data_IF_665750431379
#
_entry.id   IF_665750431379
#
_cell.length_a   1.000
_cell.length_b   1.000
_cell.length_c   1.000
_cell.angle_alpha   90.00
_cell.angle_beta   90.00
_cell.angle_gamma   90.00
#
_symmetry.space_group_name_H-M   'P 1'
#
loop_
_entity.id
_entity.type
_entity.pdbx_description
1 polymer ?
#
# COMPACT_ATOMS: atom_id res chain seq x y z
N UNK A 1 23.47 13.09 19.92
CA UNK A 1 23.60 12.67 18.56
C UNK A 1 22.77 13.38 17.14
N UNK A 2 24.34 13.27 16.37
CA UNK A 2 24.07 14.77 15.46
C UNK A 2 22.93 14.46 14.39
N UNK A 3 22.13 15.44 14.63
CA UNK A 3 21.09 15.52 13.45
C UNK A 3 22.14 15.44 12.52
N UNK A 4 21.43 15.13 11.07
CA UNK A 4 22.51 15.00 9.79
C UNK A 4 22.00 16.40 9.00
N UNK A 5 22.66 17.05 8.85
CA UNK A 5 21.90 18.16 7.99
C UNK A 5 21.39 17.79 6.51
N UNK A 6 20.53 18.71 6.20
CA UNK A 6 20.02 17.75 4.75
C UNK A 6 20.64 18.26 3.87
N UNK A 7 21.28 17.88 3.11
CA UNK A 7 22.54 18.36 1.71
C UNK A 7 21.42 19.42 1.00
N UNK A 8 22.21 20.19 0.39
CA UNK A 8 21.65 21.82 -0.21
C UNK A 8 21.02 21.21 -1.30
N UNK A 9 19.85 21.50 -1.72
CA UNK A 9 19.16 20.82 -3.27
C UNK A 9 18.95 19.47 -2.86
N UNK A 10 18.35 19.07 -2.09
CA UNK A 10 17.69 18.21 -1.34
C UNK A 10 16.28 18.33 -1.64
N UNK A 11 15.80 17.28 -1.88
CA UNK A 11 14.20 16.83 -2.38
C UNK A 11 13.65 16.15 -1.55
N UNK A 12 12.70 16.02 -0.57
CA UNK A 12 11.88 15.18 0.16
C UNK A 12 11.20 14.10 -0.71
N UNK A 13 10.23 15.07 -1.54
CA UNK A 13 9.52 14.27 -2.59
C UNK A 13 10.17 13.86 -3.51
N UNK A 14 11.46 13.91 -4.45
CA UNK A 14 12.19 13.48 -5.32
C UNK A 14 12.85 11.99 -4.76
N UNK A 15 13.30 12.09 -3.20
CA UNK A 15 13.64 10.84 -2.41
C UNK A 15 12.66 10.37 -2.53
N UNK A 16 11.40 10.49 -1.75
CA UNK A 16 9.94 9.52 -1.42
C UNK A 16 10.20 9.00 -3.24
N UNK A 17 10.26 9.44 -3.84
CA UNK A 17 10.01 8.87 -5.17
C UNK A 17 10.63 7.71 -5.53
N UNK A 18 11.75 7.43 -5.13
CA UNK A 18 13.38 7.22 -5.54
C UNK A 18 13.56 5.62 -4.44
N UNK A 19 12.91 5.99 -3.24
CA UNK A 19 12.12 5.32 -2.27
C UNK A 19 11.47 4.00 -2.76
N UNK A 20 10.45 4.71 -3.44
CA UNK A 20 9.13 3.97 -3.75
C UNK A 20 9.66 3.19 -5.51
N UNK A 21 10.43 3.48 -5.67
CA UNK A 21 10.86 2.82 -7.03
C UNK A 21 11.86 1.61 -6.61
N UNK A 22 12.36 2.03 -5.65
CA UNK A 22 13.34 0.77 -5.22
C UNK A 22 13.08 -0.11 -4.31
N UNK A 23 12.06 0.37 -3.33
CA UNK A 23 10.72 -1.11 -2.58
C UNK A 23 10.29 -1.80 -3.65
N UNK A 24 9.58 -1.04 -4.39
CA UNK A 24 8.53 -1.89 -5.60
C UNK A 24 9.28 -2.86 -6.01
N UNK A 25 10.91 -2.71 -6.71
CA UNK A 25 11.72 -3.95 -7.24
C UNK A 25 11.53 -5.00 -6.61
N UNK A 26 12.31 -4.41 -4.77
CA UNK A 26 12.14 -5.78 -3.83
C UNK A 26 10.91 -6.59 -4.14
N UNK A 27 9.79 -5.74 -3.98
CA UNK A 27 8.52 -6.54 -3.61
C UNK A 27 8.47 -7.23 -4.47
N UNK A 28 8.31 -6.95 -5.87
CA UNK A 28 8.59 -7.44 -6.79
C UNK A 28 8.93 -8.60 -7.26
N UNK A 29 10.21 -9.13 -6.85
CA UNK A 29 10.91 -10.33 -6.67
C UNK A 29 10.77 -10.96 -6.09
N UNK A 30 10.55 -10.68 -4.69
CA UNK A 30 9.95 -10.96 -3.90
C UNK A 30 8.87 -12.17 -3.83
N UNK A 31 7.90 -11.16 -4.55
CA UNK A 31 6.26 -11.45 -4.28
C UNK A 31 6.17 -12.34 -5.99
N UNK A 32 7.11 -12.65 -7.09
CA UNK A 32 6.72 -13.07 -8.14
C UNK A 32 5.89 -13.99 -7.99
N UNK A 33 6.11 -15.38 -6.84
CA UNK A 33 5.15 -16.47 -7.51
C UNK A 33 3.71 -16.10 -7.63
N UNK A 34 3.46 -14.98 -6.47
CA UNK A 34 2.04 -14.11 -6.74
C UNK A 34 1.58 -14.00 -8.24
N UNK A 35 2.61 -13.30 -9.17
CA UNK A 35 2.18 -12.96 -10.36
C UNK A 35 0.95 -11.83 -9.94
N UNK A 36 1.01 -10.99 -9.39
CA UNK A 36 0.17 -9.94 -9.53
C UNK A 36 0.84 -8.62 -9.63
N UNK A 37 0.56 -7.63 -9.98
CA UNK A 37 0.95 -6.02 -10.68
C UNK A 37 1.08 -5.39 -9.32
N UNK A 38 2.44 -4.48 -9.67
CA UNK A 38 2.28 -3.93 -8.23
C UNK A 38 1.02 -2.98 -7.64
N UNK A 39 0.11 -2.73 -8.80
CA UNK A 39 -1.43 -2.16 -8.29
C UNK A 39 -1.84 -3.54 -8.02
N UNK A 40 -1.53 -4.38 -8.04
CA UNK A 40 -2.85 -5.80 -6.96
C UNK A 40 -2.27 -5.70 -5.80
N UNK A 41 -1.24 -5.97 -5.58
CA UNK A 41 -0.19 -6.15 -4.51
C UNK A 41 -0.82 -4.58 -3.22
N UNK A 42 -0.55 -3.82 -3.74
CA UNK A 42 -1.06 -2.43 -2.87
C UNK A 42 -2.37 -2.28 -2.62
N UNK A 43 -3.29 -2.82 -3.51
CA UNK A 43 -4.62 -2.96 -3.32
C UNK A 43 -4.95 -3.89 -2.43
N UNK A 44 -4.40 -5.11 -2.43
CA UNK A 44 -4.68 -6.71 -1.27
C UNK A 44 -3.87 -6.49 0.16
N UNK A 45 -2.55 -5.50 -0.01
CA UNK A 45 -1.98 -4.96 1.06
C UNK A 45 -3.11 -3.94 1.96
N UNK A 46 -3.90 -3.21 1.13
CA UNK A 46 -4.71 -2.34 1.73
C UNK A 46 -6.11 -2.81 2.40
N UNK A 47 -6.35 -4.04 2.26
CA UNK A 47 -7.67 -4.75 2.50
C UNK A 47 -7.20 -6.00 3.42
N UNK A 48 -5.78 -6.05 4.07
CA UNK A 48 -5.26 -7.75 4.26
C UNK A 48 -5.88 -7.41 5.84
N UNK A 49 -6.21 -6.12 6.50
CA UNK A 49 -6.71 -6.26 7.93
C UNK A 49 -8.17 -6.90 8.12
N UNK A 50 -8.61 -7.53 6.98
CA UNK A 50 -9.71 -8.30 7.00
C UNK A 50 -11.13 -7.06 6.78
N UNK A 51 -10.76 -6.26 7.33
CA UNK A 51 -12.22 -5.28 6.93
C UNK A 51 -12.29 -5.11 5.25
N UNK A 52 -13.41 -4.95 5.00
CA UNK A 52 -14.06 -4.63 3.84
C UNK A 52 -14.00 -2.80 3.40
N UNK A 53 -14.14 -2.29 2.83
CA UNK A 53 -13.45 -1.14 1.74
C UNK A 53 -14.39 -1.00 0.83
N UNK A 54 -14.80 0.49 0.84
CA UNK A 54 -15.96 0.87 -0.24
C UNK A 54 -14.80 1.41 -1.02
N UNK A 55 -15.00 1.42 -2.71
CA UNK A 55 -14.15 1.73 -3.77
C UNK A 55 -13.33 3.03 -3.62
N UNK A 56 -14.24 3.80 -3.03
CA UNK A 56 -13.85 5.08 -2.63
C UNK A 56 -13.07 5.32 -1.49
N UNK A 57 -12.70 4.14 0.02
CA UNK A 57 -11.85 4.02 1.13
C UNK A 57 -10.56 3.31 0.23
N UNK A 58 -11.23 2.48 -0.02
CA UNK A 58 -9.53 1.75 -1.16
C UNK A 58 -8.81 2.74 -1.62
N UNK A 59 -9.63 3.41 -2.53
CA UNK A 59 -8.53 4.08 -3.92
C UNK A 59 -7.75 5.29 -2.59
N UNK A 60 -8.50 6.10 -1.69
CA UNK A 60 -7.96 6.58 -0.92
C UNK A 60 -6.85 6.15 -0.09
N UNK A 61 -7.03 4.72 0.72
CA UNK A 61 -5.87 3.71 1.13
C UNK A 61 -4.56 3.74 0.35
N UNK A 62 -4.94 3.47 -1.05
CA UNK A 62 -4.05 2.75 -1.49
C UNK A 62 -3.11 4.00 -2.27
N UNK A 63 -3.68 5.13 -2.26
CA UNK A 63 -3.41 6.26 -3.35
C UNK A 63 -3.49 5.83 -4.50
N UNK A 64 -4.65 5.05 -4.69
CA UNK A 64 -5.11 5.10 -6.93
C UNK A 64 -6.18 5.98 -6.99
N UNK A 65 -6.19 6.10 -8.75
CA UNK A 65 -7.11 6.86 -9.47
C UNK A 65 -8.01 5.76 -9.53
N UNK A 66 -9.24 6.69 -9.37
CA UNK A 66 -10.58 5.70 -9.42
C UNK A 66 -10.44 4.70 -10.94
N UNK A 67 -9.80 5.28 -11.42
CA UNK A 67 -10.03 4.65 -13.16
C UNK A 67 -8.94 3.37 -12.89
N UNK A 68 -7.33 3.79 -12.56
CA UNK A 68 -6.85 2.89 -12.51
C UNK A 68 -7.30 1.58 -11.57
N UNK A 69 -7.81 1.87 -10.15
CA UNK A 69 -8.27 1.05 -8.98
C UNK A 69 -9.44 -0.16 -9.65
N UNK A 70 -9.89 0.82 -10.62
CA UNK A 70 -11.81 -0.01 -11.00
C UNK A 70 -10.78 -1.28 -11.95
N UNK A 71 -10.05 -0.85 -12.84
CA UNK A 71 -9.41 -1.93 -13.85
C UNK A 71 -8.48 -3.02 -12.90
N UNK A 72 -7.65 -2.59 -11.32
CA UNK A 72 -7.57 -3.51 -10.84
C UNK A 72 -8.25 -4.56 -9.80
N UNK A 73 -9.23 -3.78 -9.64
CA UNK A 73 -10.30 -5.00 -8.94
C UNK A 73 -11.63 -5.56 -9.74
N UNK A 74 -11.46 -5.20 -11.01
CA UNK A 74 -11.87 -6.61 -11.84
C UNK A 74 -10.86 -7.34 -12.38
N UNK A 75 -9.75 -7.34 -12.35
CA UNK A 75 -8.46 -8.42 -12.17
C UNK A 75 -8.31 -9.50 -11.14
N UNK A 76 -8.79 -8.55 -10.02
CA UNK A 76 -8.37 -9.39 -8.67
C UNK A 76 -9.56 -10.47 -8.44
N UNK A 77 -11.19 -9.62 -9.12
CA UNK A 77 -12.18 -10.20 -8.96
C UNK A 77 -12.54 -11.83 -9.85
N UNK A 78 -11.73 -11.15 -10.99
CA UNK A 78 -11.80 -12.56 -12.35
C UNK A 78 -10.61 -13.74 -11.44
N UNK A 79 -9.59 -13.47 -10.84
CA UNK A 79 -8.56 -14.21 -10.13
C UNK A 79 -8.86 -14.67 -8.78
N UNK A 80 -10.38 -14.75 -8.44
CA UNK A 80 -11.15 -14.88 -7.20
C UNK A 80 -10.35 -14.17 -5.85
N UNK A 81 -9.69 -13.35 -5.83
CA UNK A 81 -8.98 -12.85 -4.65
C UNK A 81 -9.95 -12.07 -3.52
N UNK A 82 -10.74 -11.30 -4.73
CA UNK A 82 -11.98 -10.54 -3.96
C UNK A 82 -13.15 -10.87 -4.35
N UNK A 83 -14.20 -10.18 -3.42
CA UNK A 83 -15.47 -10.09 -3.67
C UNK A 83 -15.95 -8.71 -3.62
N UNK A 84 -17.25 -8.60 -4.28
CA UNK A 84 -17.87 -7.40 -4.31
C UNK A 84 -19.37 -7.20 -4.14
N UNK A 85 -19.57 -6.94 -3.09
CA UNK A 85 -21.14 -6.87 -2.46
C UNK A 85 -21.66 -5.59 -1.71
N UNK A 86 -23.14 -5.87 -1.40
CA UNK A 86 -23.44 -4.25 -1.22
C UNK A 86 -23.17 -4.14 0.58
N UNK A 87 -22.89 -2.95 0.73
CA UNK A 87 -22.72 -2.49 2.66
C UNK A 87 -23.49 -2.70 3.43
N UNK A 88 -24.03 -3.10 4.40
CA UNK A 88 -25.19 -3.37 4.85
C UNK A 88 -25.35 -2.28 5.24
N UNK A 89 -27.53 -1.80 5.11
CA UNK A 89 -27.58 -0.21 5.20
C UNK A 89 -27.42 0.61 3.91
N UNK A 90 -26.61 0.43 3.12
CA UNK A 90 -26.10 1.25 1.70
C UNK A 90 -26.13 0.65 0.92
N UNK A 91 -26.58 0.42 -0.26
CA UNK A 91 -26.96 -0.13 -1.25
C UNK A 91 -26.17 0.42 -2.33
N UNK A 92 -25.66 1.59 -1.97
CA UNK A 92 -25.20 2.88 -3.55
C UNK A 92 -23.47 2.45 -2.99
N UNK A 93 -23.17 1.67 -1.63
CA UNK A 93 -21.54 1.63 -1.39
C UNK A 93 -21.77 0.17 -2.09
N UNK A 94 -20.45 0.00 -2.88
CA UNK A 94 -19.78 -0.87 -3.38
C UNK A 94 -18.98 -1.65 -2.36
N UNK A 95 -18.92 -2.57 -1.33
CA UNK A 95 -18.02 -3.11 -0.82
C UNK A 95 -17.47 -3.91 -1.30
N UNK A 96 -15.91 -3.63 -1.26
CA UNK A 96 -14.75 -5.09 -1.42
C UNK A 96 -14.25 -5.68 -0.38
N UNK A 97 -14.45 -7.19 -0.20
CA UNK A 97 -14.02 -8.10 0.68
C UNK A 97 -12.75 -9.00 0.17
N UNK A 98 -12.22 -9.26 0.92
CA UNK A 98 -10.89 -10.39 0.80
C UNK A 98 -11.69 -11.95 0.44
N UNK A 99 -11.51 -12.72 -0.22
CA UNK A 99 -11.86 -14.44 -0.40
C UNK A 99 -11.01 -14.90 0.62
N UNK A 100 -10.92 -16.21 1.10
CA UNK A 100 -10.06 -16.68 1.75
C UNK A 100 -8.66 -16.69 1.08
N UNK A 101 -8.53 -16.81 -0.63
CA UNK A 101 -6.80 -16.91 -1.36
C UNK A 101 -6.80 -15.60 -1.05
N UNK A 102 -7.70 -14.47 -1.35
CA UNK A 102 -7.31 -13.30 -1.09
C UNK A 102 -6.57 -12.71 0.17
N UNK A 103 -6.78 -13.47 1.20
CA UNK A 103 -6.36 -13.27 2.37
C UNK A 103 -5.13 -13.82 2.98
N UNK A 104 -5.13 -15.05 2.23
CA UNK A 104 -3.77 -15.55 1.92
C UNK A 104 -2.31 -14.76 1.18
N UNK A 105 -3.11 -14.46 0.12
CA UNK A 105 -2.36 -13.58 -0.72
C UNK A 105 -2.15 -12.15 0.12
N UNK A 106 -2.82 -11.51 0.18
CA UNK A 106 -2.50 -10.26 1.23
C UNK A 106 -2.06 -10.23 2.76
N UNK A 107 -2.04 -11.50 3.15
CA UNK A 107 -1.23 -11.75 4.50
C UNK A 107 0.33 -12.07 3.67
N UNK A 108 0.93 -12.35 2.53
CA UNK A 108 2.43 -12.94 2.54
C UNK A 108 2.70 -11.16 2.12
N UNK A 109 1.80 -10.82 1.50
CA UNK A 109 2.28 -9.32 0.82
C UNK A 109 2.79 -8.66 1.94
N UNK A 110 2.00 -8.31 3.09
CA UNK A 110 1.85 -7.39 4.12
C UNK A 110 3.16 -7.98 5.01
N UNK A 111 3.62 -9.76 5.35
CA UNK A 111 4.89 -10.10 5.69
C UNK A 111 6.29 -10.07 4.84
N UNK A 112 5.74 -9.84 3.64
CA UNK A 112 7.15 -9.04 2.30
C UNK A 112 7.36 -7.64 3.17
N UNK A 113 6.59 -6.75 3.16
CA UNK A 113 6.74 -5.61 3.59
C UNK A 113 7.09 -5.09 4.55
N UNK A 114 6.63 -6.07 5.69
CA UNK A 114 7.16 -6.00 7.36
C UNK A 114 8.76 -6.35 6.97
N UNK A 115 9.17 -7.44 6.57
CA UNK A 115 10.31 -7.83 6.33
C UNK A 115 11.38 -6.77 6.00
N UNK A 116 10.91 -6.24 4.60
CA UNK A 116 11.71 -5.27 3.97
C UNK A 116 11.95 -3.81 4.91
N UNK A 117 10.54 -3.61 5.31
CA UNK A 117 10.93 -2.44 6.62
C UNK A 117 11.82 -2.45 7.87
N UNK A 118 11.76 -4.33 8.05
CA UNK A 118 12.73 -4.19 8.87
C UNK A 118 14.25 -4.34 8.65
N UNK A 119 14.46 -4.86 7.00
CA UNK A 119 15.56 -4.75 6.80
C UNK A 119 16.53 -3.74 7.06
N UNK A 120 15.31 -2.58 6.23
CA UNK A 120 15.64 -1.06 5.33
C UNK A 120 15.70 -0.35 6.84
N UNK A 121 15.01 -0.31 7.83
CA UNK A 121 14.80 0.87 8.55
C UNK A 121 15.44 0.32 10.32
N UNK A 122 16.15 -1.40 10.31
CA UNK A 122 16.85 -1.80 11.88
C UNK A 122 17.99 -0.88 12.46
N UNK A 123 18.32 -0.79 11.75
CA UNK A 123 19.62 0.94 11.84
C UNK A 123 19.38 1.74 12.29
N UNK A 124 18.41 2.07 11.97
CA UNK A 124 17.96 3.76 12.66
C UNK A 124 17.20 3.92 14.02
N UNK A 125 17.25 5.36 14.52
CA UNK A 125 16.58 5.42 15.56
C UNK A 125 14.74 5.50 15.54
N UNK A 126 14.78 5.47 17.01
CA UNK A 126 12.73 5.42 16.83
C UNK A 126 12.80 6.93 16.35
N UNK A 127 13.23 7.90 16.35
CA UNK A 127 12.63 8.96 16.15
C UNK A 127 12.69 9.39 14.83
N UNK A 128 14.02 8.80 14.33
CA UNK A 128 13.69 8.70 12.38
C UNK A 128 12.86 8.58 11.63
N UNK A 129 12.09 7.08 12.23
CA UNK A 129 10.80 6.31 11.47
C UNK A 129 9.49 6.70 12.04
N UNK A 130 9.57 7.59 13.21
CA UNK A 130 8.66 8.38 13.82
C UNK A 130 8.30 9.83 12.76
N UNK A 131 9.64 10.63 12.66
CA UNK A 131 9.85 11.44 11.93
C UNK A 131 9.39 11.16 10.28
N UNK A 132 9.56 10.12 9.69
CA UNK A 132 8.94 9.69 8.26
C UNK A 132 7.81 9.84 8.26
N UNK A 133 7.19 8.81 9.27
CA UNK A 133 5.73 8.57 9.63
C UNK A 133 4.67 10.43 9.57
N UNK A 134 5.62 11.17 10.36
CA UNK A 134 4.54 12.74 10.86
C UNK A 134 4.85 12.81 9.18
N UNK A 135 6.17 13.26 8.21
CA UNK A 135 6.76 13.27 7.02
C UNK A 135 5.39 13.06 5.68
N UNK A 136 5.47 11.87 6.06
CA UNK A 136 4.55 11.04 4.72
C UNK A 136 3.29 11.86 4.83
N UNK A 137 2.62 11.78 6.47
CA UNK A 137 1.42 12.13 6.39
C UNK A 137 1.08 13.45 6.08
N UNK A 138 1.65 14.49 6.80
CA UNK A 138 2.02 15.61 5.66
C UNK A 138 2.02 15.99 4.26
N UNK A 139 2.48 14.83 3.74
CA UNK A 139 2.41 15.08 2.58
C UNK A 139 1.07 14.44 1.85
N UNK A 140 1.02 13.25 2.37
CA UNK A 140 -0.68 12.81 2.11
C UNK A 140 -1.78 13.61 2.20
N UNK A 141 -1.76 14.90 3.28
CA UNK A 141 -2.82 16.07 3.51
C UNK A 141 -2.82 16.99 2.45
N UNK A 142 -1.84 17.50 1.64
CA UNK A 142 -1.88 18.90 0.76
C UNK A 142 -2.90 18.04 -0.06
N UNK A 143 -3.78 17.49 -0.53
CA UNK A 143 -4.80 17.31 -1.41
C UNK A 143 -6.16 17.48 -0.51
N UNK A 144 -6.32 17.16 0.67
CA UNK A 144 -7.53 17.37 1.31
C UNK A 144 -7.87 18.91 1.54
#
# INVERSE_FOLDING_TARGET
MKSESVPSGWSALLALQRATHATLQVLSAELVDLDLTASEVNALANLADGRGRTVSELGAAAGTRPTTLTSVLDRLERRGHITRGTRPGDRRAVLIELTSSGQRAATTIRQAIADLEHRALDGLPPDAVAGLRAALQALTEVSS
#
